data_IF_288915371686
#
_entry.id   IF_288915371686
#
_cell.length_a   1.000
_cell.length_b   1.000
_cell.length_c   1.000
_cell.angle_alpha   90.00
_cell.angle_beta   90.00
_cell.angle_gamma   90.00
#
_symmetry.space_group_name_H-M   'P 1'
#
loop_
_entity.id
_entity.type
_entity.pdbx_description
1 polymer ?
#
# COMPACT_ATOMS: atom_id res chain seq x y z
N UNK A 1 7.47 -29.82 0.48
CA UNK A 1 7.91 -30.82 -0.66
C UNK A 1 7.88 -30.21 -1.72
N UNK A 2 9.20 -30.26 -2.74
CA UNK A 2 8.84 -30.25 -4.32
C UNK A 2 9.58 -30.93 -4.80
N UNK A 3 9.31 -31.66 -5.91
CA UNK A 3 10.44 -32.36 -6.64
C UNK A 3 10.74 -31.45 -8.20
N UNK A 4 12.27 -31.38 -8.79
CA UNK A 4 12.32 -30.51 -9.69
C UNK A 4 13.28 -31.82 -10.74
N UNK A 5 12.30 -31.46 -11.77
CA UNK A 5 13.12 -31.75 -13.08
C UNK A 5 13.67 -31.16 -14.30
N UNK A 6 14.87 -31.28 -14.88
CA UNK A 6 15.28 -30.31 -15.56
C UNK A 6 15.98 -31.28 -16.61
N UNK A 7 15.59 -31.05 -18.03
CA UNK A 7 15.84 -31.69 -19.17
C UNK A 7 17.01 -30.49 -19.85
N UNK A 8 18.35 -31.21 -20.16
CA UNK A 8 19.12 -30.95 -21.32
C UNK A 8 19.08 -31.73 -22.36
N UNK A 9 18.35 -31.75 -23.40
CA UNK A 9 18.47 -32.63 -24.84
C UNK A 9 17.61 -33.81 -24.42
N UNK A 10 18.65 -35.23 -24.23
CA UNK A 10 18.16 -36.54 -24.35
C UNK A 10 18.30 -37.02 -22.69
N UNK A 11 18.92 -36.35 -21.80
CA UNK A 11 18.99 -36.21 -20.37
C UNK A 11 17.82 -35.02 -19.26
N UNK A 12 17.86 -36.27 -18.82
CA UNK A 12 16.60 -35.65 -16.99
C UNK A 12 17.79 -35.84 -16.26
N UNK A 13 17.41 -34.72 -15.90
CA UNK A 13 17.91 -34.80 -14.41
C UNK A 13 16.59 -34.34 -13.13
N UNK A 14 16.48 -35.20 -11.75
CA UNK A 14 15.44 -34.93 -11.21
C UNK A 14 16.20 -34.65 -9.52
N UNK A 15 15.62 -33.72 -9.09
CA UNK A 15 15.82 -33.77 -7.74
C UNK A 15 14.38 -33.98 -6.99
N UNK A 16 14.27 -34.86 -6.05
CA UNK A 16 13.27 -35.43 -4.95
C UNK A 16 12.92 -34.76 -3.82
N UNK A 17 11.60 -34.51 -2.69
CA UNK A 17 11.82 -34.02 -1.89
C UNK A 17 12.35 -32.90 -1.45
N UNK A 18 12.68 -31.84 -2.36
CA UNK A 18 13.23 -31.04 -2.03
C UNK A 18 12.25 -29.84 -0.91
N UNK A 19 13.16 -29.09 -0.04
CA UNK A 19 12.16 -28.44 0.72
C UNK A 19 11.80 -26.86 0.63
N UNK A 20 11.16 -25.90 -0.07
CA UNK A 20 11.39 -25.02 0.12
C UNK A 20 10.39 -24.04 1.25
N UNK A 21 10.89 -23.10 2.05
CA UNK A 21 10.40 -22.46 3.01
C UNK A 21 10.76 -21.03 3.05
N UNK A 22 9.55 -20.79 2.93
CA UNK A 22 8.76 -19.18 2.91
C UNK A 22 7.88 -19.14 4.05
N UNK A 23 8.24 -18.05 5.30
CA UNK A 23 7.27 -18.05 5.99
C UNK A 23 7.79 -16.44 6.73
N UNK A 24 6.73 -15.80 6.68
CA UNK A 24 7.23 -14.47 7.09
C UNK A 24 6.42 -14.48 8.66
N UNK A 25 6.95 -14.71 10.03
CA UNK A 25 6.77 -14.22 11.60
C UNK A 25 7.17 -13.50 11.88
N UNK A 26 6.70 -12.03 11.27
CA UNK A 26 6.91 -10.69 12.05
C UNK A 26 5.64 -10.07 12.45
N UNK A 27 5.57 -9.33 13.21
CA UNK A 27 4.94 -8.31 13.60
C UNK A 27 5.05 -7.51 13.47
N UNK A 28 4.10 -6.37 12.61
CA UNK A 28 4.03 -4.94 12.07
C UNK A 28 2.62 -4.06 12.78
N UNK A 29 3.49 -3.29 13.70
CA UNK A 29 2.95 -2.50 14.81
C UNK A 29 3.39 -0.91 14.53
N UNK A 30 2.08 0.16 13.89
CA UNK A 30 2.68 1.72 13.99
C UNK A 30 1.40 2.11 14.80
N UNK A 31 2.10 3.28 15.79
CA UNK A 31 1.11 3.90 16.36
C UNK A 31 1.15 5.21 15.80
N UNK A 32 0.12 6.07 15.43
CA UNK A 32 -0.19 7.49 15.02
C UNK A 32 -0.75 8.36 15.98
N UNK A 33 -0.12 9.54 16.63
CA UNK A 33 -1.05 10.65 17.31
C UNK A 33 -1.06 11.64 16.92
N UNK A 34 -2.29 12.13 16.07
CA UNK A 34 -2.58 12.97 15.59
C UNK A 34 -3.36 14.21 16.16
N UNK A 35 -3.35 15.04 16.20
CA UNK A 35 -4.02 16.70 16.22
C UNK A 35 -4.41 17.45 15.37
N UNK A 36 -5.62 17.27 15.30
CA UNK A 36 -7.03 17.58 14.60
C UNK A 36 -7.66 18.58 14.48
N UNK A 37 -7.07 20.00 14.43
CA UNK A 37 -7.39 21.59 15.00
C UNK A 37 -8.44 21.85 13.85
N UNK A 38 -9.99 22.25 14.70
CA UNK A 38 -10.74 22.90 13.59
C UNK A 38 -11.38 24.76 14.66
N UNK A 39 -10.74 25.25 13.42
CA UNK A 39 -11.38 26.79 14.07
C UNK A 39 -12.59 27.00 13.19
N UNK A 40 -13.62 27.93 13.94
CA UNK A 40 -15.30 28.06 13.01
C UNK A 40 -15.28 29.42 13.66
N UNK A 41 -15.47 30.33 12.98
CA UNK A 41 -16.13 31.64 13.00
C UNK A 41 -17.66 32.01 12.78
N UNK A 42 -18.41 32.29 13.01
CA UNK A 42 -19.86 32.82 13.07
C UNK A 42 -20.27 34.17 12.92
N UNK A 43 -21.02 35.04 11.90
CA UNK A 43 -21.21 36.36 12.68
C UNK A 43 -22.83 36.04 11.62
N UNK A 44 -23.45 36.56 12.60
CA UNK A 44 -25.11 36.56 12.42
C UNK A 44 -25.33 38.21 12.20
N UNK A 45 -25.84 38.87 11.76
CA UNK A 45 -26.28 40.17 11.68
C UNK A 45 -27.33 40.55 11.08
N UNK A 46 -28.14 39.44 11.24
CA UNK A 46 -29.71 39.32 11.73
C UNK A 46 -30.68 38.12 11.81
N UNK A 47 -31.24 37.77 12.58
CA UNK A 47 -31.87 36.26 12.68
C UNK A 47 -32.29 35.31 11.29
N UNK A 48 -31.87 34.18 11.78
CA UNK A 48 -31.88 33.33 10.39
C UNK A 48 -30.84 33.97 8.89
N UNK A 49 -29.55 35.04 9.44
CA UNK A 49 -28.93 35.62 7.97
C UNK A 49 -27.23 35.27 9.14
N UNK A 50 -26.60 34.56 8.48
CA UNK A 50 -25.10 34.60 8.87
C UNK A 50 -24.44 34.54 7.73
N UNK A 51 -22.91 34.66 8.21
CA UNK A 51 -21.96 34.41 7.37
C UNK A 51 -20.82 33.11 8.13
N UNK A 52 -20.31 32.47 7.61
CA UNK A 52 -19.34 31.61 8.54
C UNK A 52 -18.20 31.45 7.44
N UNK A 53 -17.24 31.24 8.23
CA UNK A 53 -15.77 30.46 7.57
C UNK A 53 -15.22 29.41 8.78
N UNK A 54 -14.50 28.30 8.44
CA UNK A 54 -14.26 26.79 8.94
C UNK A 54 -12.60 26.87 8.31
N UNK A 55 -11.75 26.16 9.08
CA UNK A 55 -10.55 25.81 8.69
C UNK A 55 -10.28 24.37 9.77
N UNK A 56 -10.48 23.40 8.96
CA UNK A 56 -10.06 22.03 9.61
C UNK A 56 -9.08 21.28 9.18
N UNK A 57 -8.51 20.66 9.98
CA UNK A 57 -6.93 19.51 9.73
C UNK A 57 -8.24 18.23 9.51
N UNK A 58 -7.55 17.50 8.51
CA UNK A 58 -8.19 16.31 8.18
C UNK A 58 -7.25 15.33 8.17
N UNK A 59 -7.30 13.97 8.22
CA UNK A 59 -6.13 13.25 8.67
C UNK A 59 -6.91 11.31 7.95
N UNK A 60 -5.96 10.61 7.58
CA UNK A 60 -6.43 9.15 7.38
C UNK A 60 -5.04 8.63 7.05
N UNK A 61 -5.19 7.61 8.49
CA UNK A 61 -4.49 6.83 9.16
C UNK A 61 -3.37 6.29 7.59
N UNK A 62 -2.04 5.72 7.85
CA UNK A 62 -1.58 4.70 7.14
C UNK A 62 -1.97 3.90 7.56
N UNK A 63 -1.09 2.61 6.76
CA UNK A 63 -1.70 1.15 7.22
C UNK A 63 -0.74 0.84 6.43
N UNK A 64 -0.79 -1.23 6.08
CA UNK A 64 -0.25 -1.64 5.76
C UNK A 64 -0.94 -2.30 3.97
N UNK A 65 0.08 -3.08 2.92
CA UNK A 65 -0.09 -3.06 1.43
C UNK A 65 -0.42 -5.10 2.28
N UNK A 66 -1.56 -5.77 2.33
CA UNK A 66 -1.56 -6.99 2.34
C UNK A 66 -1.12 -7.97 1.77
N UNK A 67 -1.63 -7.15 -0.06
CA UNK A 67 -1.04 -7.92 -1.28
C UNK A 67 0.33 -7.96 -1.44
N UNK A 68 1.52 -6.81 -1.15
CA UNK A 68 2.66 -6.87 -0.96
C UNK A 68 3.38 -7.83 -0.29
N UNK A 69 2.33 -8.07 0.61
CA UNK A 69 3.15 -9.49 2.03
C UNK A 69 2.83 -10.39 0.89
N UNK A 70 2.12 -10.91 0.31
CA UNK A 70 1.88 -12.01 -0.78
C UNK A 70 2.58 -12.09 -1.53
N UNK A 71 3.23 -11.23 -2.21
CA UNK A 71 4.62 -11.39 -3.53
C UNK A 71 5.97 -10.98 -2.87
N UNK A 72 6.34 -10.66 -1.59
CA UNK A 72 7.45 -10.83 -0.97
C UNK A 72 7.10 -12.43 -0.57
N UNK A 73 6.40 -13.14 0.24
CA UNK A 73 6.51 -14.56 0.54
C UNK A 73 6.64 -15.51 -1.11
N UNK A 74 5.84 -14.68 -2.04
CA UNK A 74 6.11 -15.46 -3.63
C UNK A 74 7.90 -15.72 -4.09
N UNK A 75 8.36 -14.56 -3.35
CA UNK A 75 9.39 -14.15 -4.12
C UNK A 75 10.67 -14.97 -3.04
N UNK A 76 10.03 -14.75 -1.50
CA UNK A 76 11.05 -16.01 -0.78
C UNK A 76 10.78 -17.38 -1.28
N UNK A 77 9.42 -17.91 -1.20
CA UNK A 77 9.12 -18.92 -1.82
C UNK A 77 10.29 -19.10 -3.33
N UNK A 78 10.40 -18.70 -3.81
CA UNK A 78 11.18 -19.00 -5.50
C UNK A 78 12.50 -19.19 -5.21
N UNK A 79 12.94 -17.89 -4.40
CA UNK A 79 14.24 -17.60 -3.83
C UNK A 79 14.51 -19.44 -3.39
N UNK A 80 13.89 -19.57 -1.96
CA UNK A 80 14.35 -21.00 -0.90
C UNK A 80 13.92 -21.92 -1.87
N UNK A 81 13.26 -22.06 -3.25
CA UNK A 81 13.24 -23.43 -3.91
C UNK A 81 14.43 -23.10 -4.85
N UNK A 82 15.12 -21.88 -5.47
CA UNK A 82 16.23 -22.32 -6.38
C UNK A 82 17.08 -22.74 -5.71
N UNK A 83 17.81 -21.72 -4.06
CA UNK A 83 18.50 -22.61 -2.91
C UNK A 83 18.67 -24.55 -2.66
N UNK A 84 17.48 -24.71 -2.61
CA UNK A 84 17.01 -26.17 -2.18
C UNK A 84 17.58 -27.17 -3.83
N UNK A 85 17.56 -26.59 -4.75
CA UNK A 85 17.55 -27.16 -5.79
C UNK A 85 19.34 -27.05 -5.88
N UNK A 86 19.96 -25.90 -6.54
CA UNK A 86 21.39 -25.74 -5.89
C UNK A 86 22.08 -26.87 -4.82
N UNK A 87 21.70 -26.85 -3.82
CA UNK A 87 22.16 -27.70 -2.90
C UNK A 87 21.97 -29.43 -2.88
N UNK A 88 21.09 -29.34 -3.89
CA UNK A 88 20.81 -31.15 -3.95
C UNK A 88 21.67 -31.59 -4.24
N UNK A 89 22.01 -33.09 -3.98
CA UNK A 89 23.15 -33.75 -4.37
C UNK A 89 23.74 -33.83 -6.10
N UNK A 90 22.29 -33.89 -6.61
CA UNK A 90 22.06 -34.38 -8.28
C UNK A 90 22.37 -33.06 -8.92
N UNK A 91 21.85 -31.87 -8.43
CA UNK A 91 22.63 -30.67 -9.20
C UNK A 91 23.61 -29.23 -8.08
N UNK A 92 24.44 -30.18 -7.88
CA UNK A 92 25.48 -29.34 -7.15
C UNK A 92 26.48 -28.52 -7.70
N UNK A 93 26.86 -29.79 -8.94
CA UNK A 93 27.93 -29.78 -10.10
C UNK A 93 27.26 -28.46 -10.81
N UNK A 94 26.05 -28.29 -11.27
CA UNK A 94 25.40 -27.67 -12.01
C UNK A 94 25.15 -26.50 -11.27
N UNK A 95 25.23 -25.84 -10.15
CA UNK A 95 25.04 -24.94 -9.36
C UNK A 95 25.64 -23.47 -10.53
N UNK A 96 26.52 -23.46 -11.02
CA UNK A 96 27.17 -21.92 -11.44
C UNK A 96 26.13 -22.29 -12.85
N UNK A 97 25.98 -22.93 -13.51
CA UNK A 97 25.07 -22.97 -14.84
C UNK A 97 23.98 -22.42 -14.48
N UNK A 98 23.33 -22.97 -13.20
CA UNK A 98 21.62 -22.87 -12.94
C UNK A 98 21.66 -21.25 -12.25
N UNK A 99 22.66 -20.15 -11.56
CA UNK A 99 22.90 -19.49 -11.17
C UNK A 99 22.95 -18.62 -12.51
N UNK A 100 23.67 -18.84 -13.48
CA UNK A 100 24.05 -18.34 -15.02
C UNK A 100 22.40 -18.04 -15.67
N UNK A 101 21.53 -19.25 -15.39
CA UNK A 101 20.31 -19.04 -15.93
C UNK A 101 19.52 -18.45 -14.99
N UNK A 102 19.09 -17.95 -13.64
CA UNK A 102 18.41 -17.56 -13.50
C UNK A 102 18.41 -16.74 -12.35
N UNK A 103 19.39 -16.88 -12.14
CA UNK A 103 20.21 -15.60 -11.07
C UNK A 103 20.01 -14.07 -11.26
N UNK A 104 20.32 -13.60 -12.61
CA UNK A 104 19.69 -12.16 -12.96
C UNK A 104 17.89 -12.00 -12.99
N UNK A 105 17.41 -13.61 -13.11
CA UNK A 105 16.05 -13.03 -13.32
C UNK A 105 15.13 -13.53 -12.33
N UNK A 106 15.87 -13.54 -10.95
CA UNK A 106 15.13 -13.37 -9.70
C UNK A 106 14.86 -12.47 -9.67
N UNK A 107 13.44 -12.12 -9.05
CA UNK A 107 13.11 -10.46 -8.36
C UNK A 107 13.67 -10.11 -7.18
N UNK A 108 14.29 -9.31 -6.90
CA UNK A 108 14.87 -8.93 -5.60
C UNK A 108 13.44 -8.93 -4.64
N UNK A 109 13.73 -9.53 -3.22
CA UNK A 109 12.98 -9.53 -2.12
C UNK A 109 13.28 -8.18 -1.44
N UNK A 110 11.85 -7.10 -1.94
CA UNK A 110 12.02 -6.11 -0.81
C UNK A 110 11.93 -6.24 0.63
N UNK A 111 12.58 -5.23 0.97
CA UNK A 111 12.50 -4.83 2.74
C UNK A 111 11.13 -4.54 3.18
N UNK A 112 10.25 -5.78 3.97
CA UNK A 112 9.09 -5.84 4.17
C UNK A 112 8.42 -4.49 4.52
N UNK A 113 9.17 -3.86 5.45
CA UNK A 113 8.60 -2.43 5.91
C UNK A 113 8.66 -1.61 5.40
N UNK A 114 9.71 -1.55 4.11
CA UNK A 114 9.37 -0.28 3.05
C UNK A 114 8.66 -0.19 1.89
N UNK A 115 8.37 -1.83 1.66
CA UNK A 115 7.47 -2.59 0.42
C UNK A 115 6.09 -2.36 0.73
N UNK A 116 5.49 -2.60 2.37
CA UNK A 116 4.32 -2.55 2.47
C UNK A 116 3.72 -2.10 3.48
N UNK A 117 4.15 -0.87 3.78
CA UNK A 117 3.54 0.73 4.92
C UNK A 117 3.38 1.80 3.71
N UNK A 118 2.42 2.07 3.83
CA UNK A 118 1.58 3.44 3.13
C UNK A 118 1.40 4.39 4.14
N UNK A 119 2.07 5.92 3.62
CA UNK A 119 2.30 6.86 5.19
C UNK A 119 0.44 7.94 5.23
N UNK A 120 0.88 8.24 6.39
CA UNK A 120 -0.60 9.39 6.66
C UNK A 120 -0.77 9.84 5.37
N UNK A 121 -2.08 10.59 5.27
CA UNK A 121 -2.81 11.33 4.34
C UNK A 121 -3.43 12.44 5.15
N UNK A 122 -2.72 13.75 5.15
CA UNK A 122 -3.35 15.13 5.63
C UNK A 122 -3.99 15.84 4.83
N UNK A 123 -5.17 16.14 5.48
CA UNK A 123 -6.29 17.57 4.25
C UNK A 123 -6.33 18.59 5.36
N UNK A 124 -6.10 20.22 4.77
CA UNK A 124 -6.44 21.15 5.32
C UNK A 124 -7.86 21.56 4.25
N UNK A 125 -8.72 21.63 5.31
CA UNK A 125 -10.11 22.72 4.72
C UNK A 125 -10.39 23.87 5.21
N UNK A 126 -10.51 24.71 4.05
CA UNK A 126 -11.44 25.50 4.11
C UNK A 126 -12.51 26.20 3.44
N UNK A 127 -13.15 26.59 4.12
CA UNK A 127 -14.75 26.65 3.99
C UNK A 127 -14.94 28.01 4.71
N UNK A 128 -15.91 28.50 3.59
CA UNK A 128 -16.53 30.15 3.84
C UNK A 128 -18.13 29.78 3.31
N UNK A 129 -19.02 30.13 4.10
CA UNK A 129 -20.41 29.83 4.12
C UNK A 129 -21.07 30.86 4.14
N UNK A 130 -22.58 31.25 3.70
CA UNK A 130 -23.34 31.75 4.12
C UNK A 130 -24.81 31.12 4.51
N UNK A 131 -25.94 31.51 5.55
CA UNK A 131 -27.01 30.99 5.29
C UNK A 131 -27.66 32.11 5.43
N UNK A 132 -29.02 32.29 4.51
CA UNK A 132 -29.68 33.61 4.27
C UNK A 132 -31.31 33.41 4.62
N UNK A 133 -31.81 33.87 5.25
CA UNK A 133 -33.46 34.04 5.11
C UNK A 133 -34.00 35.11 4.63
N UNK A 134 -34.76 34.79 3.19
CA UNK A 134 -34.56 36.25 2.65
C UNK A 134 -36.51 36.34 2.40
N UNK A 135 -37.19 37.81 1.69
CA UNK A 135 -38.38 37.71 1.79
C UNK A 135 -38.88 37.37 3.25
N UNK A 136 -38.77 38.10 3.91
CA UNK A 136 -39.83 37.52 5.58
C UNK A 136 -40.17 36.19 5.57
N UNK A 137 -38.31 35.22 5.46
CA UNK A 137 -38.73 33.89 5.55
C UNK A 137 -39.38 32.95 4.57
N UNK A 138 -39.31 33.71 3.43
CA UNK A 138 -40.56 32.74 2.78
C UNK A 138 -39.56 31.89 1.61
N UNK A 139 -38.54 32.33 1.60
CA UNK A 139 -37.07 31.78 0.52
C UNK A 139 -35.99 32.04 1.84
N UNK A 140 -35.63 30.43 1.75
CA UNK A 140 -33.77 30.47 2.42
C UNK A 140 -32.86 29.88 1.43
N UNK A 141 -31.77 30.52 1.26
CA UNK A 141 -30.94 30.40 0.85
C UNK A 141 -29.37 30.19 1.42
N UNK A 142 -28.26 28.25 1.03
CA UNK A 142 -27.67 28.72 1.90
C UNK A 142 -26.03 27.88 1.00
N UNK A 143 -25.26 29.10 0.98
CA UNK A 143 -24.05 28.84 0.11
C UNK A 143 -22.69 28.70 0.35
N UNK A 144 -21.72 27.90 0.09
CA UNK A 144 -20.84 27.69 0.54
C UNK A 144 -19.70 27.64 -0.67
N UNK A 145 -18.32 27.94 -0.46
CA UNK A 145 -17.08 27.70 -1.11
C UNK A 145 -16.02 27.01 -0.38
N UNK A 146 -15.46 26.17 -0.67
CA UNK A 146 -14.19 25.58 -0.23
C UNK A 146 -13.01 25.30 -0.82
N UNK A 147 -11.93 25.27 -0.27
CA UNK A 147 -10.59 24.75 -0.77
C UNK A 147 -10.25 23.80 -0.01
N UNK A 148 -9.45 22.45 -0.18
CA UNK A 148 -9.13 21.14 -0.10
C UNK A 148 -7.80 21.55 -0.51
N UNK A 149 -6.72 21.61 0.53
CA UNK A 149 -4.55 21.38 0.13
C UNK A 149 -4.86 19.64 1.16
N UNK A 150 -4.59 18.56 0.27
CA UNK A 150 -4.24 17.33 0.60
C UNK A 150 -3.20 17.18 -0.10
N UNK A 151 -2.36 16.38 0.95
CA UNK A 151 -0.74 16.22 1.15
C UNK A 151 -0.34 14.73 1.70
N UNK A 152 0.11 14.09 0.68
CA UNK A 152 0.43 12.69 0.57
C UNK A 152 -0.55 11.81 0.74
N UNK A 153 -1.21 12.19 -0.84
CA UNK A 153 -2.76 11.50 -0.49
C UNK A 153 -2.43 10.31 -0.69
N UNK A 154 -3.26 9.12 -0.81
CA UNK A 154 -3.62 8.16 -0.57
C UNK A 154 -4.25 7.82 -1.85
N UNK A 155 -3.24 6.57 -3.02
CA UNK A 155 -3.96 6.13 -4.03
C UNK A 155 -3.67 4.63 -4.61
N UNK A 156 -5.05 4.40 -5.07
CA UNK A 156 -4.70 2.93 -5.46
C UNK A 156 -4.59 2.57 -6.64
N UNK A 157 -3.45 1.58 -6.64
CA UNK A 157 -2.34 1.25 -7.78
C UNK A 157 -2.62 -0.60 -7.74
N UNK A 158 -2.99 -0.57 -9.27
CA UNK A 158 -3.05 -2.07 -9.32
C UNK A 158 -1.71 -2.97 -9.99
N UNK A 159 -1.07 -3.83 -8.81
CA UNK A 159 0.12 -4.16 -9.44
C UNK A 159 -0.12 -5.24 -10.76
N UNK A 160 1.02 -5.28 -11.66
CA UNK A 160 0.87 -5.79 -13.04
C UNK A 160 1.14 -7.40 -12.74
N UNK A 161 1.03 -7.58 -11.44
CA UNK A 161 1.19 -9.15 -11.62
C UNK A 161 -0.62 -9.81 -11.47
N UNK A 162 -1.89 -8.69 -11.82
CA UNK A 162 -3.04 -8.65 -12.47
C UNK A 162 -3.92 -9.02 -11.52
N UNK A 163 -3.86 -9.32 -10.26
CA UNK A 163 -4.61 -9.63 -8.91
C UNK A 163 -4.93 -8.84 -8.18
N UNK A 164 -3.57 -7.67 -7.71
CA UNK A 164 -3.56 -7.08 -6.19
C UNK A 164 -3.89 -5.97 -6.56
N UNK A 165 -4.17 -4.97 -5.53
CA UNK A 165 -4.25 -3.54 -5.25
C UNK A 165 -3.51 -2.86 -4.69
N UNK A 166 -2.42 -2.11 -4.57
CA UNK A 166 -1.42 -1.64 -3.22
C UNK A 166 -1.78 -0.18 -3.43
N UNK A 167 -1.81 0.57 -2.05
CA UNK A 167 -2.16 1.52 -1.84
C UNK A 167 -0.37 2.40 -1.75
N UNK A 168 -0.29 3.54 -2.46
CA UNK A 168 0.97 4.58 -2.65
C UNK A 168 0.33 5.92 -1.89
N UNK A 169 1.31 6.75 -1.53
CA UNK A 169 1.54 8.13 -1.32
C UNK A 169 2.52 8.02 -2.54
#
# INVERSE_FOLDING_TARGET
NFDFNFAMGPMVITAKDLIADAAYNGKLSEDYVQLLPKFALQYEWRKGNNVYATVSKGYRSGGYNVQMFSDIITGQQAHSMVEAIKKSAEFEKYSTLIEGMIGDKMPAIPEVKDATTYKPEYSWNYEVGTHLTLWEGKLWADLAAFYMDTRDQQLSQFIGSGLGRTTIN
#
